data_IF_244853178723
#
_entry.id   IF_244853178723
#
_cell.length_a   1.000
_cell.length_b   1.000
_cell.length_c   1.000
_cell.angle_alpha   90.00
_cell.angle_beta   90.00
_cell.angle_gamma   90.00
#
_symmetry.space_group_name_H-M   'P 1'
#
loop_
_entity.id
_entity.type
_entity.pdbx_description
1 polymer ?
#
# COMPACT_ATOMS: atom_id res chain seq x y z
N UNK A 1 21.27 -6.30 7.41
CA UNK A 1 20.77 -5.99 6.44
C UNK A 1 19.42 -5.25 6.71
N UNK A 2 19.38 -4.11 5.56
CA UNK A 2 17.80 -3.33 5.72
C UNK A 2 16.75 -3.76 5.21
N UNK A 3 15.98 -4.16 5.76
CA UNK A 3 14.46 -4.00 5.53
C UNK A 3 13.56 -3.33 4.77
N UNK A 4 13.74 -3.08 3.45
CA UNK A 4 13.30 -2.15 2.67
C UNK A 4 11.88 -2.44 2.64
N UNK A 5 11.09 -1.51 2.10
CA UNK A 5 9.49 -1.73 1.69
C UNK A 5 9.25 -2.92 0.51
N UNK A 6 10.09 -3.31 -0.25
CA UNK A 6 9.37 -4.38 -1.11
C UNK A 6 9.71 -5.36 0.05
N UNK A 7 10.82 -5.74 0.52
CA UNK A 7 10.47 -6.96 1.60
C UNK A 7 9.74 -6.83 2.38
N UNK A 8 9.30 -5.61 3.38
CA UNK A 8 8.44 -5.81 4.10
C UNK A 8 7.05 -5.84 3.50
N UNK A 9 7.06 -5.61 2.31
CA UNK A 9 5.30 -5.26 1.64
C UNK A 9 5.14 -7.45 1.36
N UNK A 10 6.59 -7.91 0.94
CA UNK A 10 5.98 -9.32 1.13
C UNK A 10 5.74 -10.00 2.29
N UNK A 11 6.69 -9.75 3.20
CA UNK A 11 6.43 -10.26 4.98
C UNK A 11 5.40 -9.54 5.38
N UNK A 12 3.95 -8.71 4.80
CA UNK A 12 3.08 -8.10 5.68
C UNK A 12 2.01 -9.19 4.74
N UNK A 13 1.87 -9.22 3.41
CA UNK A 13 1.48 -9.82 2.48
C UNK A 13 1.20 -11.62 3.19
N UNK A 14 2.32 -12.13 3.39
CA UNK A 14 2.33 -13.32 4.12
C UNK A 14 1.59 -13.67 5.22
N UNK A 15 1.60 -12.18 6.44
CA UNK A 15 1.08 -13.07 7.28
C UNK A 15 0.03 -11.96 7.23
N UNK A 16 -1.09 -11.97 6.06
CA UNK A 16 -2.69 -12.38 5.93
C UNK A 16 -2.69 -13.22 5.38
N UNK A 17 -1.79 -14.21 4.82
CA UNK A 17 -2.45 -15.52 4.16
C UNK A 17 -2.49 -16.33 5.00
N UNK A 18 -3.85 -17.06 5.32
CA UNK A 18 -4.78 -18.10 6.71
C UNK A 18 -4.88 -18.67 5.74
N UNK A 19 -5.19 -19.39 4.64
CA UNK A 19 -5.73 -20.67 3.57
C UNK A 19 -6.87 -20.15 3.11
N UNK A 20 -7.49 -18.57 3.52
CA UNK A 20 -9.14 -18.24 3.07
C UNK A 20 -8.35 -16.88 1.97
N UNK A 21 -8.01 -16.28 3.13
CA UNK A 21 -7.72 -14.24 2.74
C UNK A 21 -7.12 -14.42 1.32
N UNK A 22 -6.11 -15.50 1.03
CA UNK A 22 -5.49 -14.94 -0.23
C UNK A 22 -6.43 -16.00 -1.19
N UNK A 23 -7.20 -16.65 -1.05
CA UNK A 23 -8.14 -17.06 -2.35
C UNK A 23 -9.05 -15.88 -2.74
N UNK A 24 -9.33 -14.72 -1.99
CA UNK A 24 -9.98 -13.63 -2.00
C UNK A 24 -9.80 -12.43 -2.24
N UNK A 25 -8.41 -11.89 -2.37
CA UNK A 25 -7.90 -10.62 -1.50
C UNK A 25 -6.51 -10.96 -2.06
N UNK A 26 -5.55 -10.31 -2.24
CA UNK A 26 -4.46 -9.89 -2.75
C UNK A 26 -3.93 -8.60 -3.03
N UNK A 27 -2.24 -8.33 -3.56
CA UNK A 27 -1.59 -7.57 -4.01
C UNK A 27 -2.02 -7.58 -5.48
N UNK A 28 -2.06 -5.77 -6.31
CA UNK A 28 -1.97 -6.14 -7.60
C UNK A 28 -1.11 -4.57 -8.28
N UNK A 29 0.02 -4.75 -8.95
CA UNK A 29 0.93 -4.08 -8.76
C UNK A 29 0.87 -4.35 -10.54
N UNK A 30 0.74 -2.90 -11.21
CA UNK A 30 0.87 -2.67 -12.30
C UNK A 30 1.59 -1.49 -12.77
N UNK A 31 1.55 -1.18 -14.37
CA UNK A 31 2.32 -0.21 -15.28
C UNK A 31 1.15 0.52 -15.37
N UNK A 32 1.37 1.40 -16.01
CA UNK A 32 0.83 2.57 -16.75
C UNK A 32 1.46 2.96 -17.86
N UNK A 33 0.44 3.17 -19.31
CA UNK A 33 0.87 3.63 -19.96
C UNK A 33 1.48 5.01 -20.80
N UNK A 34 1.45 5.66 -19.75
CA UNK A 34 1.75 6.97 -19.88
C UNK A 34 3.01 7.81 -18.98
N UNK A 35 4.24 7.07 -18.57
CA UNK A 35 4.15 5.62 -17.98
C UNK A 35 3.78 5.98 -16.48
N UNK A 36 4.13 5.00 -15.64
CA UNK A 36 3.60 5.21 -14.13
C UNK A 36 3.67 3.99 -13.45
N UNK A 37 3.32 3.88 -12.42
CA UNK A 37 2.81 2.39 -11.18
C UNK A 37 1.50 2.83 -10.71
N UNK A 38 0.31 1.68 -10.73
CA UNK A 38 -0.66 1.29 -10.03
C UNK A 38 -0.53 0.42 -8.71
N UNK A 39 -1.33 0.43 -7.89
CA UNK A 39 -1.06 -0.46 -7.21
C UNK A 39 -2.40 -0.77 -6.21
N UNK A 40 -2.65 -1.89 -6.00
CA UNK A 40 -4.34 -1.90 -5.31
C UNK A 40 -3.61 -2.82 -3.99
N UNK A 41 -3.87 -2.69 -2.61
CA UNK A 41 -4.23 -3.95 -1.82
C UNK A 41 -5.48 -3.82 -1.32
N UNK A 42 -5.88 -5.37 -0.92
CA UNK A 42 -7.30 -5.43 -0.48
C UNK A 42 -6.72 -4.96 1.20
N UNK A 43 -7.68 -4.12 1.63
CA UNK A 43 -7.69 -4.15 3.14
C UNK A 43 -8.63 -4.86 3.93
N UNK A 44 -10.31 -5.90 3.50
CA UNK A 44 -10.85 -6.29 3.89
C UNK A 44 -10.34 -7.48 4.69
N UNK A 45 -10.59 -8.01 5.96
CA UNK A 45 -10.15 -8.92 6.62
C UNK A 45 -9.09 -9.04 6.93
N UNK A 46 -8.26 -7.59 6.97
CA UNK A 46 -6.94 -7.49 7.55
C UNK A 46 -7.29 -6.43 9.15
N UNK A 47 -5.97 -6.24 9.66
CA UNK A 47 -5.85 -5.59 10.94
C UNK A 47 -6.67 -4.16 10.28
N UNK A 48 -6.55 -3.39 9.14
CA UNK A 48 -6.37 -2.59 8.38
C UNK A 48 -7.86 -2.22 7.60
N UNK A 49 -9.17 -2.98 7.83
CA UNK A 49 -10.17 -2.75 7.56
C UNK A 49 -10.87 -1.45 8.42
N UNK A 50 -11.49 -0.92 7.68
CA UNK A 50 -11.91 -0.11 8.62
C UNK A 50 -11.24 1.10 8.92
N UNK A 51 -10.03 1.27 9.13
CA UNK A 51 -9.25 2.28 9.41
C UNK A 51 -9.28 3.25 9.07
N UNK A 52 -9.01 4.76 8.84
CA UNK A 52 -8.54 5.75 8.26
C UNK A 52 -7.55 6.17 7.60
N UNK A 53 -7.46 6.57 6.56
CA UNK A 53 -6.10 7.03 5.51
C UNK A 53 -6.38 8.36 5.05
N UNK A 54 -5.45 9.10 5.56
CA UNK A 54 -5.62 10.76 5.06
C UNK A 54 -5.16 10.46 3.43
N UNK A 55 -5.70 11.23 2.39
CA UNK A 55 -5.23 10.94 0.62
C UNK A 55 -3.83 11.89 0.60
N UNK A 56 -3.05 11.21 0.14
CA UNK A 56 -1.93 11.95 -0.54
C UNK A 56 -2.20 12.21 -1.84
N UNK A 57 -1.81 13.41 -1.93
CA UNK A 57 -1.60 13.50 -3.56
C UNK A 57 -0.21 14.74 -3.66
N UNK A 58 0.54 14.02 -4.39
CA UNK A 58 1.61 15.18 -4.73
C UNK A 58 2.21 15.23 -5.70
N UNK A 59 2.42 16.38 -6.63
CA UNK A 59 3.09 16.26 -7.83
C UNK A 59 3.88 17.45 -7.83
N UNK A 60 5.26 16.94 -8.51
CA UNK A 60 6.50 17.40 -8.48
C UNK A 60 7.00 17.40 -9.62
N UNK A 61 6.57 16.72 -10.67
CA UNK A 61 6.95 17.36 -12.10
C UNK A 61 6.29 16.28 -12.53
N UNK A 62 6.13 15.82 -13.80
CA UNK A 62 5.28 15.64 -14.77
C UNK A 62 5.55 13.63 -14.77
N UNK A 63 6.43 13.70 -14.41
CA UNK A 63 7.40 12.22 -14.22
C UNK A 63 7.41 11.58 -12.86
N UNK A 64 7.49 12.77 -11.93
CA UNK A 64 7.71 12.38 -10.59
C UNK A 64 6.22 13.13 -9.37
N UNK A 65 5.69 12.19 -9.62
CA UNK A 65 4.14 12.50 -8.66
C UNK A 65 3.36 10.85 -7.85
N UNK A 66 2.65 11.37 -6.87
CA UNK A 66 1.99 9.91 -6.19
C UNK A 66 0.65 10.43 -5.71
N UNK A 67 -0.04 9.26 -5.94
CA UNK A 67 -1.30 9.45 -5.46
C UNK A 67 -2.07 8.34 -4.35
N UNK A 68 -2.23 8.74 -3.47
CA UNK A 68 -2.72 7.50 -2.40
C UNK A 68 -4.02 7.36 -2.04
N UNK A 69 -4.90 7.39 -1.75
CA UNK A 69 -6.12 6.89 -1.11
C UNK A 69 -6.63 5.46 -0.49
N UNK A 70 -7.86 5.67 0.30
CA UNK A 70 -8.21 4.21 0.13
C UNK A 70 -9.70 4.22 0.16
N UNK A 71 -9.90 3.59 -1.17
CA UNK A 71 -11.73 3.30 -1.39
C UNK A 71 -12.10 2.20 -1.88
N UNK A 72 -13.22 1.63 -1.24
CA UNK A 72 -13.99 0.70 -1.67
C UNK A 72 -12.97 -0.79 -0.98
N UNK A 73 -12.24 -0.43 0.46
CA UNK A 73 -11.84 -1.41 0.94
C UNK A 73 -10.70 -1.88 0.25
N UNK A 74 -9.79 -0.98 -0.60
CA UNK A 74 -8.27 -1.21 -0.93
C UNK A 74 -7.80 -0.13 -0.92
N UNK A 75 -6.69 -0.31 -0.55
CA UNK A 75 -5.08 0.90 -0.67
C UNK A 75 -5.28 1.02 -2.18
N UNK A 76 -5.34 2.42 -2.91
CA UNK A 76 -5.11 2.52 -3.79
C UNK A 76 -3.54 3.62 -4.06
N UNK A 77 -2.76 3.34 -4.98
CA UNK A 77 -1.56 4.00 -4.89
C UNK A 77 -1.28 3.95 -6.88
N UNK A 78 -0.85 5.36 -7.38
CA UNK A 78 -0.23 5.66 -8.82
C UNK A 78 0.84 6.59 -8.72
N UNK A 79 1.72 6.59 -9.26
CA UNK A 79 2.93 7.40 -9.21
C UNK A 79 3.68 7.44 -10.55
N UNK A 80 4.39 7.95 -10.83
CA UNK A 80 5.15 8.28 -11.97
C UNK A 80 6.33 7.06 -11.80
N UNK A 81 6.74 6.57 -13.13
CA UNK A 81 7.91 5.62 -13.17
C UNK A 81 9.03 5.11 -11.87
N UNK A 82 8.92 6.30 -11.38
CA UNK A 82 10.24 5.69 -10.36
C UNK A 82 9.47 6.27 -8.71
N UNK A 83 8.43 6.22 -9.00
CA UNK A 83 7.75 6.51 -7.65
C UNK A 83 7.27 5.14 -7.11
N UNK A 84 6.98 3.98 -7.56
CA UNK A 84 6.98 2.82 -6.87
C UNK A 84 7.43 2.74 -5.56
N UNK A 85 8.81 2.93 -5.32
CA UNK A 85 8.84 2.62 -3.88
C UNK A 85 8.57 3.65 -2.76
N UNK A 86 8.13 4.80 -3.06
CA UNK A 86 7.83 5.40 -2.59
C UNK A 86 6.08 5.68 -1.73
N UNK A 87 4.95 4.83 -2.83
CA UNK A 87 3.82 4.83 -2.90
C UNK A 87 4.17 3.08 -1.57
N UNK A 88 4.85 2.28 -2.10
CA UNK A 88 5.32 1.28 -1.10
C UNK A 88 5.41 1.99 0.29
N UNK A 89 6.15 3.11 0.52
CA UNK A 89 6.88 3.69 2.10
C UNK A 89 5.92 4.15 2.70
N UNK A 90 4.76 4.70 1.80
CA UNK A 90 3.42 5.32 2.61
C UNK A 90 2.60 3.87 2.56
N UNK A 91 2.31 2.82 1.89
CA UNK A 91 1.42 1.69 2.56
C UNK A 91 2.23 1.65 4.26
N UNK A 92 3.27 1.22 3.88
CA UNK A 92 4.44 0.94 4.86
C UNK A 92 3.78 1.74 6.10
N UNK A 93 4.11 2.91 6.18
CA UNK A 93 4.33 4.10 7.14
C UNK A 93 3.09 4.26 7.77
N UNK A 94 1.87 3.89 6.91
CA UNK A 94 0.44 3.81 7.71
C UNK A 94 0.54 2.53 8.13
N UNK A 95 0.91 1.39 7.94
CA UNK A 95 0.48 0.09 8.70
C UNK A 95 0.91 0.01 10.09
N UNK A 96 2.31 1.05 9.80
CA UNK A 96 3.20 0.92 11.28
C UNK A 96 2.85 1.06 12.43
N UNK A 97 1.73 2.82 11.67
CA UNK A 97 1.26 3.87 12.86
C UNK A 97 0.38 2.95 13.30
N UNK A 98 -0.17 2.84 12.42
CA UNK A 98 -2.02 1.84 12.65
C UNK A 98 -1.56 0.64 13.36
N UNK A 99 -0.49 -0.17 13.77
CA UNK A 99 0.20 -0.95 14.66
C UNK A 99 0.47 -1.00 15.66
N UNK A 100 1.18 0.71 15.89
CA UNK A 100 1.57 1.17 17.42
C UNK A 100 0.61 1.54 18.02
N UNK A 101 -0.57 2.51 17.18
CA UNK A 101 -1.82 2.52 17.96
C UNK A 101 -2.36 1.46 18.83
N UNK A 102 -2.13 0.43 18.21
CA UNK A 102 -3.16 -0.59 18.47
C UNK A 102 -2.61 -1.18 19.92
N UNK A 103 -1.25 -1.28 19.59
CA UNK A 103 -0.25 -2.08 20.84
C UNK A 103 -0.24 -1.13 21.89
N UNK A 104 -0.49 0.37 22.19
CA UNK A 104 -0.91 1.10 23.34
C UNK A 104 -1.87 1.00 23.98
N UNK A 105 -3.19 0.20 22.96
CA UNK A 105 -4.41 0.53 23.91
C UNK A 105 -4.36 -1.28 24.41
#
# INVERSE_FOLDING_TARGET
>A
MENNSFNWLQDWYYSQCDSEWEHSYGIQIETLDNPGWIIAIDLLETELEDREFQEISVKRSDNDWISCLVKNGKFQGAGGSLNLLEILDIFRKWVEAENSLKKES
#
